data_IF_581191787202
#
_entry.id   IF_581191787202
#
_cell.length_a   1.000
_cell.length_b   1.000
_cell.length_c   1.000
_cell.angle_alpha   90.00
_cell.angle_beta   90.00
_cell.angle_gamma   90.00
#
_symmetry.space_group_name_H-M   'P 1'
#
loop_
_entity.id
_entity.type
_entity.pdbx_description
1 polymer ?
#
# COMPACT_ATOMS: atom_id res chain seq x y z
N UNK A 1 -9.59 -16.96 6.35
CA UNK A 1 -9.30 -15.78 5.98
C UNK A 1 -10.05 -14.20 6.51
N UNK A 2 -10.04 -13.56 7.09
CA UNK A 2 -10.78 -12.43 7.16
C UNK A 2 -10.67 -11.33 5.92
N UNK A 3 -12.16 -10.98 6.14
CA UNK A 3 -12.36 -10.13 5.03
C UNK A 3 -11.58 -8.49 5.70
N UNK A 4 -11.48 -7.65 4.21
CA UNK A 4 -10.39 -6.60 4.49
C UNK A 4 -11.51 -5.22 4.79
N UNK A 5 -11.38 -4.58 6.24
CA UNK A 5 -11.88 -3.18 6.33
C UNK A 5 -11.77 -2.56 5.27
N UNK A 6 -13.35 -1.42 5.98
CA UNK A 6 -13.71 -0.18 4.54
C UNK A 6 -12.08 0.37 4.86
N UNK A 7 -11.03 0.50 5.77
CA UNK A 7 -10.22 1.32 5.39
C UNK A 7 -9.14 0.67 4.47
N UNK A 8 -9.23 -0.90 4.68
CA UNK A 8 -8.10 -1.31 4.11
C UNK A 8 -8.87 -1.60 2.30
N UNK A 9 -9.62 -1.91 2.06
CA UNK A 9 -10.55 -1.78 0.72
C UNK A 9 -10.45 0.03 0.02
N UNK A 10 -10.59 0.78 0.83
CA UNK A 10 -10.21 1.98 0.60
C UNK A 10 -8.86 2.26 0.10
N UNK A 11 -7.68 1.90 0.86
CA UNK A 11 -6.48 1.48 0.13
C UNK A 11 -5.86 1.17 -1.01
N UNK A 12 -6.96 0.09 -0.66
CA UNK A 12 -6.48 -1.10 -2.24
C UNK A 12 -7.02 -0.19 -3.57
N UNK A 13 -8.29 0.48 -2.79
CA UNK A 13 -8.61 1.50 -4.12
C UNK A 13 -7.30 2.72 -4.60
N UNK A 14 -6.96 2.80 -3.77
CA UNK A 14 -5.84 4.26 -4.17
C UNK A 14 -4.69 3.75 -4.73
N UNK A 15 -4.09 2.20 -4.33
CA UNK A 15 -2.93 2.06 -4.75
C UNK A 15 -3.01 0.82 -6.34
N UNK A 16 -4.41 1.20 -6.92
CA UNK A 16 -4.43 0.94 -8.07
C UNK A 16 -3.22 1.18 -8.86
N UNK A 17 -2.52 2.41 -9.18
CA UNK A 17 -1.51 2.66 -9.97
C UNK A 17 -0.37 2.90 -8.44
N UNK A 18 0.45 3.07 -8.66
CA UNK A 18 1.49 3.11 -7.99
C UNK A 18 1.88 4.78 -7.16
N UNK A 19 1.27 4.83 -6.34
CA UNK A 19 1.18 5.84 -5.10
C UNK A 19 1.88 5.96 -4.06
N UNK A 20 2.34 7.42 -3.72
CA UNK A 20 2.78 7.91 -2.55
C UNK A 20 1.93 7.43 -1.15
N UNK A 21 2.82 7.53 -0.09
CA UNK A 21 2.44 7.45 1.34
C UNK A 21 1.14 8.71 1.07
N UNK A 22 1.69 9.62 1.00
CA UNK A 22 0.83 11.59 1.30
C UNK A 22 -0.29 11.43 0.14
N UNK A 23 -0.04 10.65 -0.73
CA UNK A 23 -2.17 10.34 -1.54
C UNK A 23 -2.55 9.48 -0.99
N UNK A 24 -2.41 8.55 -0.12
CA UNK A 24 -3.33 7.63 0.45
C UNK A 24 -3.62 8.26 1.59
N UNK A 25 -2.82 9.21 2.40
CA UNK A 25 -3.17 9.96 3.42
C UNK A 25 -4.72 11.10 3.00
N UNK A 26 -4.32 11.55 1.97
CA UNK A 26 -5.41 12.21 0.78
C UNK A 26 -6.61 11.57 1.19
N UNK A 27 -6.52 10.87 -0.12
CA UNK A 27 -7.34 9.78 -0.61
C UNK A 27 -8.51 8.88 0.33
N UNK A 28 -7.68 8.85 1.56
CA UNK A 28 -8.33 7.63 2.38
C UNK A 28 -8.85 8.64 3.91
N UNK A 29 -9.82 8.51 3.81
CA UNK A 29 -10.86 9.55 5.06
C UNK A 29 -10.48 8.95 6.43
N UNK A 30 -9.63 8.65 7.34
CA UNK A 30 -9.52 8.01 8.51
C UNK A 30 -7.58 8.45 9.17
N UNK A 31 -7.65 8.48 10.09
CA UNK A 31 -6.87 8.91 11.01
C UNK A 31 -5.58 8.43 10.27
N UNK A 32 -4.17 8.85 10.47
CA UNK A 32 -3.03 9.11 10.25
C UNK A 32 -2.61 7.39 10.63
N UNK A 33 -2.53 7.44 11.32
CA UNK A 33 -2.38 6.12 12.58
C UNK A 33 -3.18 4.68 12.12
N UNK A 34 -4.51 4.81 11.97
CA UNK A 34 -5.16 3.78 11.19
C UNK A 34 -4.56 3.81 9.89
N UNK A 35 -4.40 3.69 9.06
CA UNK A 35 -4.23 4.41 7.75
C UNK A 35 -2.70 3.68 8.02
N UNK A 36 -1.46 4.30 8.53
CA UNK A 36 -0.31 3.29 9.06
C UNK A 36 -0.39 1.74 8.81
N UNK A 37 -1.09 1.42 10.01
CA UNK A 37 -1.50 0.49 10.51
C UNK A 37 -2.01 -0.59 9.57
N UNK A 38 -3.06 -0.08 8.59
CA UNK A 38 -4.16 -0.91 7.70
C UNK A 38 -2.72 -1.12 6.07
N UNK A 39 -1.92 0.08 6.06
CA UNK A 39 -0.80 -0.53 4.77
C UNK A 39 -0.06 -0.91 5.23
N UNK A 40 0.56 -1.33 6.75
CA UNK A 40 1.96 -2.54 7.54
C UNK A 40 0.85 -3.78 7.43
N UNK A 41 -0.23 -3.60 7.78
CA UNK A 41 -1.39 -5.30 7.30
C UNK A 41 -1.57 -5.72 5.80
N UNK A 42 -1.19 -4.69 5.17
CA UNK A 42 -1.62 -5.04 3.77
C UNK A 42 -0.59 -5.68 3.10
N UNK A 43 0.90 -4.91 3.42
CA UNK A 43 1.89 -5.36 3.31
C UNK A 43 2.11 -6.96 3.76
N UNK A 44 1.95 -6.72 5.01
CA UNK A 44 2.31 -8.29 5.43
C UNK A 44 1.80 -9.42 4.94
N UNK A 45 0.69 -9.20 4.18
CA UNK A 45 -0.53 -9.85 3.80
C UNK A 45 -0.12 -10.26 2.04
N UNK A 46 0.85 -9.69 1.31
CA UNK A 46 0.99 -9.23 0.15
C UNK A 46 0.46 -8.84 -0.88
N UNK A 47 -0.94 -7.87 -0.10
CA UNK A 47 -2.22 -6.98 -0.58
C UNK A 47 -1.46 -5.93 -1.48
N UNK A 48 -0.30 -5.22 -0.90
CA UNK A 48 -0.13 -4.44 -1.50
C UNK A 48 1.80 -4.79 -1.48
N UNK A 49 2.47 -3.96 -2.53
CA UNK A 49 3.86 -4.08 -2.44
C UNK A 49 4.40 -2.82 -2.12
N UNK A 50 5.90 -2.26 -1.24
CA UNK A 50 6.13 -1.12 -1.26
C UNK A 50 7.31 -1.21 -2.26
N UNK A 51 7.57 0.12 -2.89
CA UNK A 51 8.46 0.39 -4.11
C UNK A 51 9.21 0.98 -3.70
N UNK A 52 10.61 1.17 -4.14
CA UNK A 52 11.72 2.46 -3.69
C UNK A 52 12.11 2.76 -5.12
N UNK A 53 13.06 3.92 -5.37
CA UNK A 53 13.44 4.22 -6.36
C UNK A 53 14.58 3.60 -6.68
N UNK A 54 14.81 3.28 -7.85
CA UNK A 54 16.09 2.84 -8.20
C UNK A 54 17.35 3.64 -8.87
N UNK A 55 17.63 4.20 -7.79
CA UNK A 55 19.08 5.62 -8.64
C UNK A 55 19.74 5.00 -9.80
N UNK A 56 19.88 4.15 -10.33
CA UNK A 56 20.30 3.67 -11.63
C UNK A 56 19.40 4.04 -12.66
N UNK A 57 18.75 3.58 -12.78
CA UNK A 57 17.31 3.18 -13.68
C UNK A 57 16.56 4.26 -13.77
N UNK A 58 16.37 5.00 -12.40
CA UNK A 58 15.24 6.07 -12.27
C UNK A 58 13.68 5.35 -12.45
N UNK A 59 13.67 4.32 -12.19
CA UNK A 59 12.33 3.81 -11.75
C UNK A 59 12.24 2.83 -10.55
N UNK A 60 10.69 2.79 -10.05
CA UNK A 60 10.44 2.68 -9.13
C UNK A 60 10.40 1.04 -9.36
N UNK A 61 10.97 -0.19 -8.05
CA UNK A 61 11.34 -1.58 -8.37
C UNK A 61 10.44 -1.76 -6.99
N UNK A 62 10.50 -3.04 -6.97
CA UNK A 62 9.75 -3.23 -5.82
C UNK A 62 10.98 -3.41 -4.47
N UNK A 63 10.45 -3.26 -3.63
CA UNK A 63 11.73 -3.31 -2.13
C UNK A 63 10.62 -4.77 -1.07
N UNK A 64 12.08 -5.67 -1.09
CA UNK A 64 12.10 -6.96 -0.48
C UNK A 64 11.77 -6.17 1.09
N UNK A 65 12.72 -4.92 1.63
CA UNK A 65 12.90 -4.59 2.91
C UNK A 65 12.04 -3.64 2.87
N UNK A 66 11.02 -3.56 3.96
CA UNK A 66 9.68 -2.19 4.00
C UNK A 66 10.30 -1.82 5.40
N UNK A 67 10.78 -0.76 5.57
CA UNK A 67 11.24 0.38 6.88
C UNK A 67 9.56 1.10 7.44
N UNK A 68 8.71 0.63 8.10
CA UNK A 68 7.45 1.26 8.49
C UNK A 68 7.74 2.63 9.50
N UNK A 69 8.99 3.06 9.74
CA UNK A 69 9.28 4.17 10.42
C UNK A 69 9.22 5.61 9.30
N UNK A 70 9.36 4.86 7.75
CA UNK A 70 9.71 5.99 6.81
C UNK A 70 8.88 5.55 5.85
N UNK A 71 7.74 5.65 6.33
CA UNK A 71 6.58 4.94 5.20
C UNK A 71 6.54 6.25 3.97
N UNK A 72 6.87 7.46 4.17
CA UNK A 72 7.17 8.00 2.54
C UNK A 72 8.27 8.17 1.83
N UNK A 73 9.12 7.13 2.17
CA UNK A 73 10.17 7.08 1.50
C UNK A 73 9.78 6.17 0.23
N UNK A 74 8.66 5.27 0.34
CA UNK A 74 8.14 3.73 -0.35
C UNK A 74 7.06 4.80 -1.21
N UNK A 75 6.86 4.01 -2.40
CA UNK A 75 5.52 4.18 -3.06
C UNK A 75 4.54 3.01 -3.22
N UNK A 76 3.36 2.68 -3.26
CA UNK A 76 3.00 1.64 -2.84
C UNK A 76 1.79 1.01 -4.08
N UNK A 77 2.38 -0.04 -4.63
CA UNK A 77 1.02 -0.52 -5.69
C UNK A 77 0.26 -1.86 -5.17
N UNK A 78 -0.92 -1.94 -6.14
CA UNK A 78 -1.49 -2.90 -5.24
C UNK A 78 -1.21 -4.56 -6.07
N UNK A 79 -1.43 -5.70 -5.39
CA UNK A 79 -0.61 -6.89 -6.21
C UNK A 79 -1.37 -7.55 -6.54
N UNK A 80 -1.12 -8.69 -7.22
CA UNK A 80 -2.45 -9.52 -7.85
C UNK A 80 -3.63 -10.42 -6.49
N UNK A 81 -2.49 -10.78 -5.46
CA UNK A 81 -3.46 -11.15 -4.47
C UNK A 81 -4.12 -9.99 -4.50
N UNK A 82 -3.93 -8.66 -3.69
CA UNK A 82 -4.22 -7.78 -3.59
C UNK A 82 -5.84 -7.40 -4.65
N UNK A 83 -5.69 -7.46 -5.80
CA UNK A 83 -6.63 -7.44 -6.63
C UNK A 83 -7.88 -7.84 -6.47
N UNK A 84 -7.38 -9.49 -6.00
CA UNK A 84 -8.41 -11.29 -5.82
C UNK A 84 -9.46 -10.49 -5.00
N UNK A 85 -8.39 -10.05 -3.65
CA UNK A 85 -8.99 -10.09 -2.44
C UNK A 85 -10.11 -8.76 -2.13
N UNK A 86 -9.64 -7.64 -3.47
CA UNK A 86 -10.50 -6.60 -3.36
C UNK A 86 -11.75 -7.11 -3.93
N UNK A 87 -11.51 -7.54 -5.41
CA UNK A 87 -12.55 -8.08 -6.34
C UNK A 87 -13.46 -8.45 -5.33
N UNK A 88 -13.39 -10.15 -4.47
CA UNK A 88 -14.15 -11.01 -3.89
C UNK A 88 -14.58 -10.23 -2.73
N UNK A 89 -14.90 -8.61 -2.46
CA UNK A 89 -15.45 -8.53 -1.28
C UNK A 89 -17.01 -7.68 -1.49
#
# INVERSE_FOLDING_TARGET
>A
MRELTEVEYDILNTVYFVETFDKILEEVKYPANIIADSVKFLIRMKYISPMKLDPKTKDYVRSFMYDSDNMRAYRYIITREGLEAHNTR
#
